data_IF_132323479069
#
_entry.id   IF_132323479069
#
_cell.length_a   1.000
_cell.length_b   1.000
_cell.length_c   1.000
_cell.angle_alpha   90.00
_cell.angle_beta   90.00
_cell.angle_gamma   90.00
#
_symmetry.space_group_name_H-M   'P 1'
#
loop_
_entity.id
_entity.type
_entity.pdbx_description
1 polymer ?
#
# COMPACT_ATOMS: atom_id res chain seq x y z
N UNK A 1 19.49 -6.89 -5.35
CA UNK A 1 17.91 -6.97 -4.86
C UNK A 1 18.67 -7.55 -3.39
N UNK A 2 18.50 -7.70 -2.24
CA UNK A 2 18.89 -8.32 -0.85
C UNK A 2 17.34 -9.15 -0.56
N UNK A 3 17.57 -10.39 -0.61
CA UNK A 3 16.46 -11.37 -0.21
C UNK A 3 16.62 -11.70 0.89
N UNK A 4 17.09 -11.20 1.70
CA UNK A 4 17.76 -11.43 3.46
C UNK A 4 16.69 -11.82 4.18
N UNK A 5 15.60 -11.41 4.22
CA UNK A 5 14.46 -11.18 4.86
C UNK A 5 13.66 -12.53 4.64
N UNK A 6 13.62 -12.69 3.02
CA UNK A 6 12.58 -13.05 2.95
C UNK A 6 12.91 -14.73 2.64
N UNK A 7 14.47 -14.79 2.24
CA UNK A 7 15.13 -16.23 2.41
C UNK A 7 15.30 -16.88 3.52
N UNK A 8 15.69 -15.71 4.52
CA UNK A 8 16.19 -16.31 6.10
C UNK A 8 14.57 -16.77 6.83
N UNK A 9 13.51 -16.32 6.59
CA UNK A 9 12.34 -17.11 6.94
C UNK A 9 11.42 -17.71 6.38
N UNK A 10 12.44 -18.05 5.30
CA UNK A 10 11.71 -19.30 4.28
C UNK A 10 12.96 -20.37 4.83
N UNK A 11 13.97 -20.22 5.19
CA UNK A 11 15.19 -21.21 5.25
C UNK A 11 14.21 -21.60 6.61
N UNK A 12 13.54 -21.34 7.90
CA UNK A 12 13.39 -21.44 9.07
C UNK A 12 11.96 -22.08 9.02
N UNK A 13 11.12 -22.05 7.59
CA UNK A 13 9.95 -22.68 7.37
C UNK A 13 9.79 -23.85 7.81
N UNK A 14 10.92 -24.99 7.51
CA UNK A 14 10.15 -26.17 7.89
C UNK A 14 10.24 -26.15 9.21
N UNK A 15 11.10 -25.51 9.99
CA UNK A 15 11.32 -25.94 11.62
C UNK A 15 10.20 -24.50 12.21
N UNK A 16 9.88 -24.41 11.93
CA UNK A 16 8.05 -23.33 12.04
C UNK A 16 6.63 -24.74 11.70
N UNK A 17 7.11 -24.94 10.65
CA UNK A 17 6.13 -25.79 10.30
C UNK A 17 6.20 -27.22 11.32
N UNK A 18 7.02 -27.91 11.45
CA UNK A 18 7.16 -28.65 12.57
C UNK A 18 6.96 -28.64 14.13
N UNK A 19 7.12 -27.47 14.18
CA UNK A 19 7.25 -26.56 15.76
C UNK A 19 5.34 -26.86 15.93
N UNK A 20 4.33 -26.10 15.14
CA UNK A 20 3.32 -26.15 14.51
C UNK A 20 2.37 -27.28 14.19
N UNK A 21 2.88 -28.31 14.04
CA UNK A 21 2.27 -29.67 14.09
C UNK A 21 1.47 -29.75 12.60
N UNK A 22 2.20 -28.72 11.44
CA UNK A 22 1.92 -28.04 10.19
C UNK A 22 0.52 -27.69 9.95
N UNK A 23 0.16 -27.00 11.19
CA UNK A 23 -1.09 -26.43 11.02
C UNK A 23 -0.72 -24.74 10.81
N UNK A 24 -1.52 -24.41 10.03
CA UNK A 24 -1.54 -23.20 8.91
C UNK A 24 -1.57 -22.00 10.38
N UNK A 25 -0.26 -20.83 10.50
CA UNK A 25 -0.64 -20.01 11.45
C UNK A 25 -2.03 -18.96 11.13
N UNK A 26 -3.16 -18.63 11.99
CA UNK A 26 -3.95 -17.63 11.93
C UNK A 26 -4.03 -16.34 12.39
N UNK A 27 -2.69 -16.06 13.28
CA UNK A 27 -2.67 -15.05 13.69
C UNK A 27 -0.80 -14.42 12.67
N UNK A 28 -0.92 -12.66 12.40
CA UNK A 28 -0.07 -12.77 11.68
C UNK A 28 1.09 -11.96 12.68
N UNK A 29 0.65 -12.26 14.16
CA UNK A 29 1.98 -11.88 14.96
C UNK A 29 2.56 -13.41 15.46
N UNK A 30 2.21 -14.66 14.27
CA UNK A 30 2.96 -15.88 15.15
C UNK A 30 2.93 -16.55 14.09
N UNK A 31 3.72 -16.02 12.94
CA UNK A 31 4.13 -16.91 11.67
C UNK A 31 5.70 -17.28 11.57
N UNK A 32 5.74 -17.93 10.50
CA UNK A 32 7.22 -17.84 10.39
C UNK A 32 8.38 -17.14 10.15
N UNK A 33 7.67 -15.54 9.90
CA UNK A 33 8.52 -14.73 10.09
C UNK A 33 8.76 -14.73 11.01
N UNK A 34 7.95 -14.25 12.13
CA UNK A 34 8.13 -14.31 13.39
C UNK A 34 8.95 -15.33 14.26
N UNK A 35 8.89 -16.40 13.86
CA UNK A 35 9.94 -17.52 13.85
C UNK A 35 11.34 -17.51 14.10
N UNK A 36 11.50 -16.83 12.61
CA UNK A 36 12.76 -17.03 12.42
C UNK A 36 13.36 -15.90 12.55
N UNK A 37 12.82 -14.55 12.68
CA UNK A 37 13.56 -13.45 13.63
C UNK A 37 13.39 -13.45 15.35
N UNK A 38 13.07 -14.07 15.76
CA UNK A 38 12.28 -14.42 17.06
C UNK A 38 11.87 -13.04 17.60
N UNK A 39 10.59 -12.38 17.10
CA UNK A 39 10.15 -11.48 17.34
C UNK A 39 8.48 -11.69 16.87
N UNK A 40 8.00 -10.83 18.25
CA UNK A 40 6.37 -10.79 18.53
C UNK A 40 5.53 -9.82 17.43
N UNK A 41 6.19 -9.01 17.15
CA UNK A 41 5.92 -7.68 15.70
C UNK A 41 5.30 -8.41 15.13
N UNK A 42 4.44 -7.68 14.16
CA UNK A 42 3.98 -8.08 13.08
C UNK A 42 4.92 -6.95 11.95
N UNK A 43 5.25 -7.96 10.86
CA UNK A 43 6.39 -7.48 9.51
C UNK A 43 6.87 -6.03 9.75
N UNK A 44 5.63 -4.80 9.42
CA UNK A 44 5.65 -3.86 9.07
C UNK A 44 6.29 -2.54 10.22
N UNK A 45 5.59 -3.33 11.76
CA UNK A 45 6.15 -2.76 12.74
C UNK A 45 7.64 -3.02 13.24
N UNK A 46 7.89 -4.34 12.96
CA UNK A 46 9.48 -4.76 12.90
C UNK A 46 10.63 -3.74 11.89
N UNK A 47 9.78 -3.55 10.71
CA UNK A 47 10.35 -2.98 9.61
C UNK A 47 10.33 -0.96 9.67
N UNK A 48 9.47 -0.85 10.84
CA UNK A 48 9.61 0.80 11.12
C UNK A 48 10.34 1.37 12.54
N UNK A 49 10.85 0.29 12.70
CA UNK A 49 12.08 0.05 13.75
C UNK A 49 13.56 -0.16 13.10
N UNK A 50 13.63 -0.21 11.78
CA UNK A 50 14.73 -0.63 11.22
C UNK A 50 14.51 0.15 9.98
N UNK A 51 14.54 1.52 9.84
CA UNK A 51 14.55 2.95 8.90
C UNK A 51 15.63 2.29 7.59
N UNK A 52 17.13 1.71 7.61
CA UNK A 52 17.58 1.29 6.31
C UNK A 52 16.78 0.27 6.05
N UNK A 53 16.03 -0.82 6.16
CA UNK A 53 15.44 -2.16 5.74
C UNK A 53 13.99 -1.26 5.26
N UNK A 54 13.38 -0.54 5.98
CA UNK A 54 12.38 0.21 5.79
C UNK A 54 12.20 0.85 4.36
N UNK A 55 13.32 1.77 3.87
CA UNK A 55 14.11 1.96 2.90
C UNK A 55 14.26 1.77 1.44
N UNK A 56 14.86 -0.21 1.37
CA UNK A 56 14.94 -0.67 0.68
C UNK A 56 13.18 -1.33 0.53
N UNK A 57 12.89 -1.95 1.31
CA UNK A 57 11.37 -2.40 0.92
C UNK A 57 10.20 -1.53 -0.07
N UNK A 58 10.65 -0.38 0.71
CA UNK A 58 9.52 0.75 -0.05
C UNK A 58 9.91 0.60 -2.09
N UNK A 59 11.55 1.20 -2.05
CA UNK A 59 12.39 1.03 -3.19
C UNK A 59 11.94 0.05 -3.46
N UNK A 60 12.23 -1.78 -3.37
CA UNK A 60 11.59 -2.70 -3.88
C UNK A 60 10.48 -2.52 -3.94
N UNK A 61 9.59 -2.11 -3.77
CA UNK A 61 7.94 -2.00 -3.71
C UNK A 61 7.62 -1.39 -5.43
N UNK A 62 8.16 -0.09 -5.16
CA UNK A 62 8.37 1.11 -6.49
C UNK A 62 8.82 0.28 -7.89
N UNK A 63 9.78 -0.60 -7.62
CA UNK A 63 10.35 -1.08 -8.75
C UNK A 63 9.57 -2.36 -9.13
N UNK A 64 8.67 -2.85 -7.79
CA UNK A 64 7.80 -4.30 -8.54
C UNK A 64 6.55 -3.37 -8.81
N UNK A 65 6.25 -2.16 -8.93
CA UNK A 65 5.45 -1.54 -9.86
C UNK A 65 5.84 -0.97 -11.75
N UNK A 66 6.64 -1.37 -11.09
CA UNK A 66 7.42 -0.76 -12.56
C UNK A 66 6.71 -1.85 -13.98
N UNK A 67 6.49 -1.46 -15.03
CA UNK A 67 6.12 -2.00 -16.11
C UNK A 67 4.42 -2.99 -15.74
N UNK A 68 3.74 -2.54 -14.90
CA UNK A 68 2.42 -3.28 -14.41
C UNK A 68 1.45 -2.29 -15.22
N UNK A 69 0.55 -3.23 -15.80
CA UNK A 69 -0.82 -2.26 -16.58
C UNK A 69 -1.35 -1.30 -15.41
N UNK A 70 -1.61 -0.29 -15.73
CA UNK A 70 -2.20 0.80 -14.67
C UNK A 70 -3.71 0.82 -14.69
N UNK A 71 -4.34 0.14 -13.38
CA UNK A 71 -5.44 -0.53 -12.77
C UNK A 71 -6.42 0.76 -13.88
N UNK A 72 -6.82 1.77 -14.06
CA UNK A 72 -7.55 3.07 -15.18
C UNK A 72 -7.39 2.37 -16.69
N UNK A 73 -6.26 1.66 -16.96
CA UNK A 73 -6.67 1.01 -18.18
C UNK A 73 -7.12 -0.31 -18.43
N UNK A 74 -7.66 -0.94 -17.52
CA UNK A 74 -8.40 -2.56 -17.34
C UNK A 74 -9.75 -1.61 -17.05
N UNK A 75 -9.90 -1.16 -16.00
CA UNK A 75 -11.38 0.08 -15.77
C UNK A 75 -11.99 1.27 -16.53
N UNK A 76 -12.95 0.65 -17.48
CA UNK A 76 -13.67 1.89 -17.70
C UNK A 76 -13.89 3.16 -16.90
N UNK A 77 -13.17 3.80 -17.24
CA UNK A 77 -13.22 4.89 -16.05
C UNK A 77 -14.42 6.25 -16.56
N UNK A 78 -15.03 6.13 -17.76
CA UNK A 78 -17.07 6.44 -17.97
C UNK A 78 -17.84 5.60 -17.13
N UNK A 79 -17.64 4.60 -16.25
CA UNK A 79 -18.46 3.59 -16.00
C UNK A 79 -18.14 4.18 -14.34
N UNK A 80 -17.28 4.84 -13.92
CA UNK A 80 -17.24 5.06 -12.30
C UNK A 80 -18.07 6.46 -12.47
N UNK A 81 -18.22 7.09 -11.25
CA UNK A 81 -19.26 8.29 -11.54
C UNK A 81 -18.10 9.51 -12.05
N UNK A 82 -18.48 9.59 -13.53
CA UNK A 82 -18.04 10.95 -14.00
C UNK A 82 -18.36 12.18 -13.71
N UNK A 83 -19.49 12.27 -12.98
CA UNK A 83 -19.99 13.67 -12.55
C UNK A 83 -18.76 14.17 -11.41
N UNK A 84 -18.56 12.98 -10.87
CA UNK A 84 -17.39 13.48 -9.41
C UNK A 84 -15.80 13.58 -10.29
N UNK A 85 -15.74 13.60 -11.31
CA UNK A 85 -14.31 13.60 -11.84
C UNK A 85 -14.52 14.98 -12.27
N UNK A 86 -15.20 15.68 -12.52
CA UNK A 86 -15.45 17.22 -12.78
C UNK A 86 -15.58 18.02 -11.84
N UNK A 87 -16.19 17.25 -10.20
CA UNK A 87 -16.63 18.04 -9.18
C UNK A 87 -15.37 18.49 -8.10
N UNK A 88 -14.77 19.88 -8.76
CA UNK A 88 -13.63 19.99 -7.72
C UNK A 88 -13.69 19.96 -5.65
N UNK A 89 -15.03 19.69 -5.75
CA UNK A 89 -15.00 19.31 -4.14
C UNK A 89 -15.17 18.01 -3.79
N UNK A 90 -15.52 16.99 -4.71
CA UNK A 90 -15.60 15.91 -5.08
C UNK A 90 -14.02 14.72 -4.67
N UNK A 91 -14.66 14.12 -3.63
CA UNK A 91 -13.13 13.11 -3.93
C UNK A 91 -13.62 12.23 -4.48
N UNK A 92 -12.69 12.07 -5.66
CA UNK A 92 -12.82 10.47 -7.12
C UNK A 92 -11.97 9.49 -6.26
N UNK A 93 -10.64 9.48 -6.20
CA UNK A 93 -10.10 8.75 -6.12
C UNK A 93 -9.25 8.80 -4.33
N UNK A 94 -9.52 7.76 -3.23
CA UNK A 94 -8.80 7.67 -1.99
C UNK A 94 -7.98 6.00 -2.56
N UNK A 95 -6.72 6.44 -2.81
CA UNK A 95 -5.37 5.39 -2.44
C UNK A 95 -5.36 5.18 -1.56
N UNK A 96 -5.47 3.63 -0.88
CA UNK A 96 -5.13 3.35 0.41
C UNK A 96 -3.55 2.82 0.44
N UNK A 97 -2.37 3.19 1.14
CA UNK A 97 -1.32 2.40 1.07
C UNK A 97 -0.62 2.40 0.00
N UNK A 98 -0.75 3.63 -1.12
CA UNK A 98 -0.49 3.88 -2.28
C UNK A 98 0.98 4.27 -2.04
N UNK A 99 1.83 4.03 -1.59
CA UNK A 99 3.42 4.29 -0.68
C UNK A 99 3.17 6.13 -1.54
N UNK A 100 4.50 6.06 -2.28
CA UNK A 100 4.64 7.65 -2.93
C UNK A 100 3.91 7.74 -3.96
N UNK A 101 2.55 7.48 -4.23
CA UNK A 101 1.51 8.17 -5.01
C UNK A 101 1.78 7.95 -6.70
N UNK A 102 2.67 6.90 -6.93
CA UNK A 102 2.70 6.27 -8.39
C UNK A 102 1.13 6.24 -9.23
N UNK A 103 0.89 5.73 -8.49
CA UNK A 103 -0.66 5.27 -9.42
C UNK A 103 -1.61 6.72 -9.70
N UNK A 104 -2.06 7.57 -8.44
CA UNK A 104 -2.22 8.93 -8.14
C UNK A 104 -1.58 10.16 -9.31
N UNK A 105 0.01 9.82 -9.47
CA UNK A 105 0.27 10.70 -10.62
C UNK A 105 0.44 9.97 -12.35
N UNK A 106 -0.10 9.07 -12.11
CA UNK A 106 0.02 8.27 -13.34
C UNK A 106 -1.79 8.78 -13.96
N UNK A 107 -2.44 8.56 -12.73
CA UNK A 107 -3.85 9.03 -13.28
C UNK A 107 -4.06 10.43 -13.65
N UNK A 108 -3.34 11.32 -12.85
CA UNK A 108 -3.42 12.69 -13.00
C UNK A 108 -2.81 13.50 -14.66
N UNK A 109 -1.90 12.29 -15.08
CA UNK A 109 -1.00 12.27 -16.42
C UNK A 109 -2.18 12.14 -17.08
N UNK A 110 -2.94 10.89 -17.25
CA UNK A 110 -3.82 10.51 -18.11
C UNK A 110 -4.97 11.22 -18.14
N UNK A 111 -5.85 11.74 -17.20
CA UNK A 111 -6.87 12.45 -17.19
C UNK A 111 -6.65 13.69 -16.84
N UNK A 112 -5.71 14.88 -17.22
CA UNK A 112 -5.59 16.34 -17.03
C UNK A 112 -6.72 17.30 -16.80
N UNK A 113 -7.74 16.40 -17.72
CA UNK A 113 -8.91 17.28 -17.70
C UNK A 113 -9.93 17.03 -15.79
N UNK A 114 -9.44 16.01 -15.10
CA UNK A 114 -9.75 15.27 -14.09
C UNK A 114 -9.89 16.37 -13.52
N UNK A 115 -10.87 17.08 -12.62
CA UNK A 115 -10.86 18.12 -11.55
C UNK A 115 -11.17 17.33 -9.84
N UNK A 116 -11.87 16.20 -10.17
CA UNK A 116 -11.96 15.51 -8.98
C UNK A 116 -11.08 15.30 -7.80
N UNK A 117 -10.78 15.22 -6.29
CA UNK A 117 -9.73 15.14 -5.45
C UNK A 117 -8.85 14.00 -5.80
N UNK A 118 -7.80 13.58 -5.06
CA UNK A 118 -7.15 12.32 -5.62
C UNK A 118 -6.42 12.03 -3.99
N UNK A 119 -7.21 11.59 -3.21
CA UNK A 119 -6.10 11.39 -2.08
C UNK A 119 -5.20 10.56 -1.68
N UNK A 120 -3.92 10.27 -1.40
CA UNK A 120 -2.82 8.98 -0.69
C UNK A 120 -3.37 9.54 0.67
N UNK A 121 -3.45 7.64 1.29
CA UNK A 121 -3.45 7.66 2.30
C UNK A 121 -2.24 6.74 2.64
N UNK A 122 -1.32 7.14 4.00
CA UNK A 122 -0.20 6.05 3.84
C UNK A 122 0.65 6.53 5.20
N UNK A 123 1.70 5.92 5.73
CA UNK A 123 2.08 6.49 7.29
C UNK A 123 2.75 7.41 7.07
N UNK A 124 2.84 8.19 8.34
CA UNK A 124 3.42 9.28 8.48
C UNK A 124 4.78 9.43 7.66
N UNK A 125 5.72 8.25 7.99
CA UNK A 125 6.87 8.10 7.73
C UNK A 125 7.14 8.24 5.80
N UNK A 126 6.23 7.76 5.31
CA UNK A 126 5.99 7.62 3.66
C UNK A 126 5.33 8.64 3.36
N UNK A 127 4.27 9.43 3.62
CA UNK A 127 4.29 10.77 3.50
C UNK A 127 5.25 11.61 3.53
N UNK A 128 6.07 11.99 4.83
CA UNK A 128 7.06 12.53 4.78
C UNK A 128 8.36 12.45 3.97
N UNK A 129 8.14 11.42 3.10
CA UNK A 129 8.95 11.13 2.09
C UNK A 129 8.81 11.46 0.89
N UNK A 130 7.48 11.70 0.77
CA UNK A 130 6.66 12.21 -0.57
C UNK A 130 7.42 13.35 -1.04
N UNK A 131 7.58 12.78 -2.75
CA UNK A 131 8.24 13.98 -3.48
C UNK A 131 7.65 15.19 -3.80
N UNK A 132 8.53 16.31 -3.77
CA UNK A 132 7.79 17.36 -3.83
C UNK A 132 7.06 17.61 -5.49
N UNK A 133 7.72 16.94 -6.31
CA UNK A 133 7.12 16.79 -7.30
C UNK A 133 5.60 16.32 -7.60
N UNK A 134 5.42 15.16 -6.43
CA UNK A 134 4.36 14.72 -6.75
C UNK A 134 3.33 15.23 -5.99
N UNK A 135 3.94 15.71 -4.32
CA UNK A 135 3.05 16.33 -3.60
C UNK A 135 1.32 17.43 -4.54
N UNK A 136 1.61 17.96 -5.49
CA UNK A 136 0.80 19.34 -6.10
C UNK A 136 0.18 18.03 -6.57
N UNK A 137 -0.40 17.12 -7.08
CA UNK A 137 -0.81 16.12 -7.98
C UNK A 137 -2.15 15.43 -7.17
N UNK A 138 -1.93 15.45 -5.87
CA UNK A 138 -2.97 14.48 -4.77
C UNK A 138 -2.63 15.27 -3.38
N UNK A 139 -3.73 14.84 -2.74
CA UNK A 139 -3.66 15.29 -1.04
C UNK A 139 -3.33 14.27 -0.57
N UNK A 140 -2.11 14.23 0.24
CA UNK A 140 -1.25 13.44 1.35
C UNK A 140 -2.33 13.49 2.37
N UNK A 141 -2.69 12.30 3.23
CA UNK A 141 -3.53 12.32 4.78
C UNK A 141 -2.52 10.98 5.33
N UNK A 142 -2.31 11.08 6.42
CA UNK A 142 -1.22 9.97 7.34
C UNK A 142 -2.76 9.10 7.89
N UNK A 143 -2.44 7.70 7.81
CA UNK A 143 -3.21 7.07 8.00
C UNK A 143 -3.46 5.92 7.92
N UNK A 144 -3.84 4.96 9.01
CA UNK A 144 -3.52 3.37 9.26
C UNK A 144 -4.58 2.83 8.79
N UNK A 145 -4.64 1.94 8.49
CA UNK A 145 -5.45 1.03 7.15
C UNK A 145 -6.24 -0.03 8.45
N UNK A 146 -5.39 0.28 9.40
CA UNK A 146 -5.75 -1.26 10.38
C UNK A 146 -6.95 0.02 11.22
N UNK A 147 -7.29 0.95 10.93
CA UNK A 147 -8.56 1.56 11.72
C UNK A 147 -9.75 1.91 11.06
N UNK A 148 -10.81 2.15 11.25
CA UNK A 148 -11.86 2.99 10.70
C UNK A 148 -11.33 3.53 9.35
N UNK A 149 -11.69 3.74 8.64
CA UNK A 149 -12.02 4.53 7.14
C UNK A 149 -12.02 5.91 7.35
N UNK A 150 -11.49 7.25 7.64
CA UNK A 150 -11.86 8.68 8.13
C UNK A 150 -12.59 9.05 7.07
N UNK A 151 -12.43 8.44 5.63
CA UNK A 151 -12.98 9.39 4.55
C UNK A 151 -14.77 8.67 4.21
N UNK A 152 -15.91 8.96 4.52
CA UNK A 152 -17.02 9.08 4.64
C UNK A 152 -17.55 9.57 3.35
N UNK A 153 -18.29 8.63 1.94
CA UNK A 153 -19.26 9.18 0.85
C UNK A 153 -19.21 8.10 0.47
N UNK A 154 -19.55 8.39 -1.20
CA UNK A 154 -19.67 7.75 -2.44
C UNK A 154 -18.33 7.61 -3.14
N UNK A 155 -16.97 7.33 -2.77
CA UNK A 155 -15.60 7.37 -2.84
C UNK A 155 -15.08 6.23 -3.81
N UNK A 156 -14.36 6.35 -4.50
CA UNK A 156 -13.85 5.04 -4.94
C UNK A 156 -12.54 5.12 -4.35
N UNK A 157 -12.36 3.83 -3.61
CA UNK A 157 -11.26 3.29 -3.09
C UNK A 157 -10.33 2.10 -3.31
N UNK A 158 -9.30 2.30 -3.71
CA UNK A 158 -8.67 1.32 -4.26
C UNK A 158 -6.83 1.01 -3.76
N UNK A 159 -6.39 -0.16 -4.07
CA UNK A 159 -5.33 -0.47 -3.00
C UNK A 159 -4.77 -1.23 -3.75
N UNK A 160 -3.01 -0.66 -4.04
CA UNK A 160 -2.57 -1.98 -5.05
C UNK A 160 -1.58 -2.85 -4.06
N UNK A 161 -1.91 -2.71 -3.06
CA UNK A 161 -0.89 -3.15 -1.71
C UNK A 161 -1.19 -4.04 -0.84
N UNK A 162 -2.50 -3.32 -0.53
CA UNK A 162 -3.51 -4.05 0.34
C UNK A 162 -4.58 -4.87 -0.03
N UNK A 163 -4.16 -6.40 -0.39
CA UNK A 163 -4.51 -7.57 -0.99
C UNK A 163 -4.99 -8.60 0.25
N UNK A 164 -5.84 -7.90 1.34
CA UNK A 164 -6.50 -8.87 2.12
C UNK A 164 -7.99 -8.61 2.55
N UNK A 165 -9.07 -9.25 2.45
CA UNK A 165 -10.89 -8.94 2.26
C UNK A 165 -10.89 -7.45 2.79
N UNK A 166 -11.72 -6.67 2.42
CA UNK A 166 -12.71 -6.11 2.90
C UNK A 166 -13.78 -6.28 2.68
N UNK A 167 -14.27 -6.54 4.28
CA UNK A 167 -15.40 -7.28 4.38
C UNK A 167 -16.29 -6.07 4.32
#
# INVERSE_FOLDING_TARGET
MRYDVSSFSLYHLPEFLKSTGYQNPEDPSHGPFQYAFGTDRKFFQWLQERPKRLKIFNSWMECHRQGRKQWFQSLPIERLDSSRLLEQRAIFIVDVGGGHGHDLEAFRIAFPGAKGRLILEEQAETIEELPSQRAPLMEPIVYDFFTPQPIFGRTHSFSTTVGEHYD
#
